data_IF_257398765419
#
_entry.id   IF_257398765419
#
_cell.length_a   1.000
_cell.length_b   1.000
_cell.length_c   1.000
_cell.angle_alpha   90.00
_cell.angle_beta   90.00
_cell.angle_gamma   90.00
#
_symmetry.space_group_name_H-M   'P 1'
#
loop_
_entity.id
_entity.type
_entity.pdbx_description
1 polymer ?
#
# COMPACT_ATOMS: atom_id res chain seq x y z
N UNK A 1 -21.19 -19.15 -6.84
CA UNK A 1 -20.52 -18.52 -6.33
C UNK A 1 -19.09 -18.87 -5.72
N UNK A 2 -19.18 -20.55 -5.61
CA UNK A 2 -17.68 -20.97 -4.85
C UNK A 2 -17.20 -21.25 -6.09
N UNK A 3 -17.14 -21.61 -7.27
CA UNK A 3 -16.28 -21.82 -8.48
C UNK A 3 -15.25 -21.17 -8.90
N UNK A 4 -15.93 -19.75 -8.84
CA UNK A 4 -14.96 -18.33 -8.87
C UNK A 4 -13.79 -18.77 -8.11
N UNK A 5 -13.81 -18.28 -6.98
CA UNK A 5 -13.56 -18.44 -5.64
C UNK A 5 -12.03 -19.59 -5.78
N UNK A 6 -12.40 -21.17 -6.13
CA UNK A 6 -11.76 -22.27 -6.01
C UNK A 6 -10.92 -21.75 -7.68
N UNK A 7 -11.39 -21.66 -8.91
CA UNK A 7 -10.49 -21.40 -9.62
C UNK A 7 -9.48 -20.60 -9.64
N UNK A 8 -9.68 -19.16 -9.08
CA UNK A 8 -8.56 -18.35 -8.81
C UNK A 8 -8.02 -18.66 -7.35
N UNK A 9 -8.20 -19.32 -6.67
CA UNK A 9 -7.60 -20.03 -5.55
C UNK A 9 -6.15 -20.61 -6.25
N UNK A 10 -6.55 -21.58 -6.97
CA UNK A 10 -5.12 -22.59 -7.96
C UNK A 10 -5.07 -21.57 -8.97
N UNK A 11 -5.39 -20.80 -9.22
CA UNK A 11 -4.39 -19.75 -9.90
C UNK A 11 -2.75 -19.40 -9.98
N UNK A 12 -2.13 -19.53 -10.50
CA UNK A 12 -0.55 -19.55 -9.84
C UNK A 12 -0.55 -18.06 -10.05
N UNK A 13 -0.98 -16.96 -9.07
CA UNK A 13 -1.22 -15.56 -9.40
C UNK A 13 0.09 -14.90 -8.85
N UNK A 14 0.95 -15.53 -8.37
CA UNK A 14 2.62 -15.18 -8.09
C UNK A 14 3.01 -14.52 -9.15
N UNK A 15 3.35 -15.80 -9.67
CA UNK A 15 3.77 -16.63 -11.30
C UNK A 15 3.20 -15.43 -12.61
N UNK A 16 1.95 -15.32 -12.47
CA UNK A 16 1.30 -14.59 -13.30
C UNK A 16 1.68 -13.28 -12.98
N UNK A 17 1.48 -12.85 -11.63
CA UNK A 17 1.81 -11.14 -11.34
C UNK A 17 3.28 -11.01 -11.27
N UNK A 18 4.35 -12.26 -11.11
CA UNK A 18 5.23 -11.79 -11.85
C UNK A 18 5.68 -11.64 -12.86
N UNK A 19 5.62 -12.66 -14.02
CA UNK A 19 5.63 -12.21 -15.51
C UNK A 19 4.84 -11.15 -15.94
N UNK A 20 3.57 -10.89 -15.42
CA UNK A 20 2.88 -9.62 -15.93
C UNK A 20 3.76 -8.39 -15.56
N UNK A 21 4.74 -8.09 -14.16
CA UNK A 21 5.49 -7.45 -13.75
C UNK A 21 6.56 -7.25 -15.03
N UNK A 22 7.29 -8.42 -15.37
CA UNK A 22 8.07 -8.71 -15.80
C UNK A 22 8.03 -7.58 -17.48
N UNK A 23 6.52 -7.97 -18.07
CA UNK A 23 5.90 -7.50 -18.88
C UNK A 23 6.10 -6.35 -18.86
N UNK A 24 5.06 -5.20 -18.01
CA UNK A 24 5.30 -4.21 -17.93
C UNK A 24 6.39 -3.14 -18.34
N UNK A 25 7.47 -3.70 -17.72
CA UNK A 25 8.52 -2.73 -17.43
C UNK A 25 9.59 -3.28 -19.19
N UNK A 26 9.14 -3.93 -20.23
CA UNK A 26 9.65 -4.21 -21.26
C UNK A 26 9.79 -2.73 -21.93
N UNK A 27 10.74 -2.44 -22.40
CA UNK A 27 10.51 -1.27 -23.53
C UNK A 27 10.80 -1.64 -25.22
N UNK A 28 9.16 -1.44 -25.24
CA UNK A 28 8.59 -1.53 -26.01
C UNK A 28 9.41 -0.45 -27.76
N UNK A 29 9.63 -0.72 -28.93
CA UNK A 29 9.49 0.48 -30.03
C UNK A 29 8.36 1.31 -29.43
N UNK A 30 8.95 2.50 -29.89
CA UNK A 30 8.15 3.86 -29.77
C UNK A 30 6.94 3.91 -30.36
N UNK A 31 6.53 3.47 -31.59
CA UNK A 31 5.16 3.15 -32.55
C UNK A 31 4.30 1.82 -31.44
N UNK A 32 5.14 1.24 -30.63
CA UNK A 32 3.76 0.30 -30.39
C UNK A 32 3.70 0.81 -28.92
N UNK A 33 5.14 1.13 -27.80
CA UNK A 33 4.70 1.87 -26.80
C UNK A 33 3.82 2.92 -26.61
N UNK A 34 3.51 3.84 -27.38
CA UNK A 34 3.06 5.26 -27.35
C UNK A 34 1.64 4.74 -27.51
N UNK A 35 1.17 4.63 -28.20
CA UNK A 35 -0.17 3.56 -28.36
C UNK A 35 -0.39 3.20 -26.86
N UNK A 36 -0.05 2.11 -26.78
CA UNK A 36 -0.27 1.35 -25.13
C UNK A 36 0.01 2.19 -24.47
N UNK A 37 0.75 3.50 -24.12
CA UNK A 37 0.49 4.05 -22.78
C UNK A 37 -0.76 5.09 -22.97
N UNK A 38 -0.71 5.52 -24.52
CA UNK A 38 -2.39 6.88 -24.33
C UNK A 38 -3.27 5.75 -24.03
N UNK A 39 -3.71 4.20 -24.28
CA UNK A 39 -4.65 2.95 -24.35
C UNK A 39 -5.03 3.68 -22.95
N UNK A 40 -3.60 2.89 -21.80
CA UNK A 40 -3.58 2.95 -20.34
C UNK A 40 -4.45 4.34 -19.91
N UNK A 41 -3.78 5.16 -20.18
CA UNK A 41 -4.13 7.07 -19.73
C UNK A 41 -5.44 6.87 -19.81
N UNK A 42 -6.14 7.16 -20.88
CA UNK A 42 -7.31 6.77 -21.35
C UNK A 42 -8.42 6.09 -20.70
N UNK A 43 -7.97 4.62 -20.71
CA UNK A 43 -8.71 3.76 -20.01
C UNK A 43 -8.87 3.55 -18.33
N UNK A 44 -7.82 4.57 -17.92
CA UNK A 44 -7.55 4.35 -16.26
C UNK A 44 -8.08 6.12 -16.32
N UNK A 45 -8.22 6.39 -16.90
CA UNK A 45 -8.54 8.14 -17.34
C UNK A 45 -7.45 8.59 -15.91
N UNK A 46 -6.59 8.90 -16.45
CA UNK A 46 -5.29 9.17 -15.34
C UNK A 46 -4.90 10.52 -15.79
N UNK A 47 -5.17 11.43 -15.07
CA UNK A 47 -4.51 12.45 -15.11
C UNK A 47 -3.20 12.84 -15.49
N UNK A 48 -2.43 12.52 -16.37
CA UNK A 48 -0.86 12.91 -17.13
C UNK A 48 -0.07 14.22 -17.06
N UNK A 49 -0.98 14.73 -16.54
CA UNK A 49 -0.90 16.38 -16.54
C UNK A 49 -0.13 16.71 -14.94
N UNK A 50 -0.57 15.96 -14.48
CA UNK A 50 0.04 16.08 -13.06
C UNK A 50 1.59 15.07 -12.71
N UNK A 51 2.32 14.45 -14.02
CA UNK A 51 3.42 13.77 -13.78
C UNK A 51 4.57 14.57 -13.93
N UNK A 52 5.23 14.70 -13.21
CA UNK A 52 6.96 14.84 -13.95
C UNK A 52 7.40 15.63 -15.37
N UNK A 53 7.37 14.10 -16.00
CA UNK A 53 7.50 14.55 -17.14
C UNK A 53 6.67 13.80 -18.08
N UNK A 54 6.46 14.03 -19.41
CA UNK A 54 5.59 14.30 -20.33
C UNK A 54 5.94 12.40 -20.96
N UNK A 55 4.29 12.04 -21.22
CA UNK A 55 4.33 10.22 -21.26
C UNK A 55 5.41 9.81 -22.13
N UNK A 56 5.58 10.43 -22.99
CA UNK A 56 6.85 10.29 -24.09
C UNK A 56 8.35 9.79 -23.72
N UNK A 57 8.43 10.02 -22.18
CA UNK A 57 9.47 10.33 -21.69
C UNK A 57 9.57 8.73 -21.03
N UNK A 58 8.67 8.10 -20.68
CA UNK A 58 8.35 6.64 -19.99
C UNK A 58 8.61 5.72 -21.18
N UNK A 59 10.04 4.65 -20.71
CA UNK A 59 10.10 3.42 -21.39
C UNK A 59 9.40 2.77 -21.43
N UNK A 60 8.66 2.55 -20.80
CA UNK A 60 7.71 1.31 -20.90
C UNK A 60 6.51 1.76 -19.69
N UNK A 61 5.40 0.83 -19.97
CA UNK A 61 4.36 1.05 -19.02
C UNK A 61 4.43 1.06 -17.14
N UNK A 62 5.23 -0.27 -16.92
CA UNK A 62 5.69 -0.05 -15.80
C UNK A 62 6.43 1.27 -15.13
N UNK A 63 7.64 1.78 -16.12
CA UNK A 63 8.36 3.26 -15.65
C UNK A 63 6.63 4.26 -15.42
N UNK A 64 5.91 4.03 -16.48
CA UNK A 64 4.86 5.42 -15.94
C UNK A 64 3.58 5.06 -14.98
N UNK A 65 4.03 3.95 -15.30
CA UNK A 65 2.54 3.64 -13.53
C UNK A 65 3.65 4.12 -12.20
N UNK A 66 4.94 3.90 -12.43
CA UNK A 66 5.47 4.62 -10.81
C UNK A 66 6.19 5.96 -11.26
N UNK A 67 5.22 6.60 -12.00
CA UNK A 67 5.69 8.09 -12.45
C UNK A 67 6.06 8.81 -10.84
N UNK A 68 6.60 9.74 -11.17
CA UNK A 68 7.31 10.97 -10.37
C UNK A 68 6.08 11.93 -10.50
N UNK A 69 5.34 12.72 -9.30
CA UNK A 69 4.69 13.94 -9.36
C UNK A 69 5.47 15.29 -10.08
N UNK A 70 4.61 16.12 -10.28
CA UNK A 70 5.80 17.44 -10.56
C UNK A 70 5.40 17.91 -8.99
N UNK A 71 6.48 18.98 -8.91
CA UNK A 71 6.90 19.48 -7.18
C UNK A 71 5.80 20.29 -6.74
N UNK A 72 5.46 20.40 -5.89
CA UNK A 72 4.89 21.18 -5.17
C UNK A 72 2.92 20.84 -5.49
N UNK A 73 2.66 19.63 -6.33
CA UNK A 73 1.16 19.39 -6.62
C UNK A 73 0.12 18.37 -5.39
N UNK A 74 1.59 18.53 -4.39
CA UNK A 74 0.55 17.46 -3.26
C UNK A 74 1.43 18.65 -1.66
N UNK A 75 0.67 20.14 -1.92
CA UNK A 75 0.88 20.34 -0.35
C UNK A 75 0.86 19.80 0.67
N UNK A 76 1.45 19.65 1.90
CA UNK A 76 1.81 18.63 2.91
C UNK A 76 0.77 19.48 4.24
N UNK A 77 -0.40 18.97 4.47
CA UNK A 77 -1.48 19.69 5.38
C UNK A 77 -0.33 19.01 7.00
N UNK A 78 -1.70 19.29 7.98
CA UNK A 78 -0.82 19.08 9.36
C UNK A 78 -0.76 17.46 9.71
N UNK A 79 0.65 16.68 10.03
CA UNK A 79 0.72 15.60 10.11
C UNK A 79 -0.09 14.89 11.22
N UNK A 80 -0.88 13.60 11.47
CA UNK A 80 -0.71 12.57 10.33
C UNK A 80 -1.29 12.96 9.03
N UNK A 81 -1.12 12.91 7.60
CA UNK A 81 -1.46 13.24 6.44
C UNK A 81 -1.29 11.95 5.80
N UNK A 82 -2.50 11.42 5.06
CA UNK A 82 -2.63 10.46 3.96
C UNK A 82 -1.45 10.01 3.34
N UNK A 83 -0.95 9.19 3.37
CA UNK A 83 0.61 8.25 2.65
C UNK A 83 -0.04 8.28 1.56
N UNK A 84 -1.01 8.26 0.88
CA UNK A 84 -1.24 7.82 -0.68
C UNK A 84 -2.14 8.85 -1.24
N UNK A 85 -2.07 9.28 -2.61
CA UNK A 85 -3.18 8.98 -3.37
C UNK A 85 -4.23 8.08 -3.36
N UNK A 86 -5.67 8.01 -3.10
CA UNK A 86 -6.11 7.25 -3.76
C UNK A 86 -7.87 7.09 -3.01
N UNK A 87 -8.16 6.15 -2.34
CA UNK A 87 -9.64 6.33 -1.58
C UNK A 87 -9.22 5.62 -0.27
N UNK A 88 -9.82 6.61 0.85
CA UNK A 88 -9.66 6.52 2.20
C UNK A 88 -11.11 5.64 2.10
N UNK A 89 -11.34 4.08 2.36
CA UNK A 89 -11.87 3.45 2.00
C UNK A 89 -13.01 3.29 3.55
N UNK A 90 -12.21 3.13 4.61
CA UNK A 90 -12.43 2.94 5.76
C UNK A 90 -11.64 3.71 7.38
N UNK A 91 -12.06 4.07 7.91
CA UNK A 91 -11.44 4.47 8.99
C UNK A 91 -11.83 4.52 10.47
N UNK A 92 -11.43 4.59 11.66
CA UNK A 92 -11.84 4.07 12.76
C UNK A 92 -10.85 4.19 14.08
N UNK A 93 -11.93 2.92 15.01
CA UNK A 93 -11.17 2.78 16.56
C UNK A 93 -11.22 1.60 15.94
N UNK A 94 -10.05 0.67 16.11
CA UNK A 94 -9.94 -0.87 16.51
C UNK A 94 -10.64 -1.13 17.33
N UNK A 95 -11.60 -2.17 17.10
CA UNK A 95 -12.46 -2.83 18.41
C UNK A 95 -11.89 -3.98 18.33
N UNK A 96 -11.75 -4.58 19.93
CA UNK A 96 -11.28 -6.65 19.96
C UNK A 96 -10.26 -6.40 18.93
N UNK A 97 -9.28 -5.65 18.54
CA UNK A 97 -8.34 -5.93 17.96
C UNK A 97 -8.83 -6.55 16.46
N UNK A 98 -9.79 -6.20 16.22
CA UNK A 98 -10.64 -6.30 14.85
C UNK A 98 -10.73 -5.27 13.87
N UNK A 99 -10.08 -5.25 12.69
CA UNK A 99 -10.51 -3.90 11.47
C UNK A 99 -11.47 -4.59 10.67
N UNK A 100 -12.36 -3.71 10.11
CA UNK A 100 -13.31 -3.93 9.41
C UNK A 100 -12.71 -4.07 7.96
N UNK A 101 -13.15 -5.16 6.87
CA UNK A 101 -13.47 -5.25 5.30
C UNK A 101 -13.84 -4.87 4.28
N UNK A 102 -15.38 -5.24 5.14
CA UNK A 102 -16.37 -4.39 4.39
C UNK A 102 -17.42 -4.37 5.40
N UNK A 103 -18.95 -3.97 5.06
CA UNK A 103 -19.64 -4.07 6.06
C UNK A 103 -20.31 -5.74 6.28
N UNK A 104 -19.95 -5.76 7.73
CA UNK A 104 -20.12 -6.93 8.05
C UNK A 104 -19.22 -8.52 8.48
N UNK A 105 -17.93 -8.43 7.84
CA UNK A 105 -16.81 -8.84 7.57
C UNK A 105 -15.87 -7.87 8.37
N UNK A 106 -14.83 -8.75 9.25
CA UNK A 106 -13.74 -8.21 10.11
C UNK A 106 -12.90 -9.30 10.04
N UNK A 107 -11.33 -8.96 10.00
CA UNK A 107 -10.31 -9.38 10.43
C UNK A 107 -9.23 -9.10 11.47
N UNK A 108 -8.51 -9.99 11.87
CA UNK A 108 -7.42 -9.36 12.93
C UNK A 108 -6.45 -8.51 12.81
N UNK A 109 -6.18 -7.75 13.06
CA UNK A 109 -4.66 -6.79 13.69
C UNK A 109 -3.62 -7.78 13.61
N UNK A 110 -3.55 -9.03 14.64
CA UNK A 110 -2.76 -9.92 14.98
C UNK A 110 -2.55 -10.69 13.29
N UNK A 111 -3.81 -11.50 12.86
CA UNK A 111 -3.78 -11.73 11.73
C UNK A 111 -2.54 -10.82 10.47
N UNK A 112 -3.20 -9.56 10.34
CA UNK A 112 -2.20 -8.35 9.58
C UNK A 112 -0.99 -8.34 10.09
N UNK A 113 -0.52 -8.22 10.81
CA UNK A 113 1.07 -7.72 11.55
C UNK A 113 1.61 -9.32 11.68
N UNK A 114 1.22 -10.67 12.10
CA UNK A 114 1.60 -11.48 11.50
C UNK A 114 2.58 -11.63 13.42
N UNK A 115 2.45 -10.69 14.63
CA UNK A 115 3.13 -10.25 15.38
C UNK A 115 2.12 -9.58 16.57
N UNK A 116 1.70 -10.80 17.33
CA UNK A 116 1.30 -10.65 18.45
C UNK A 116 1.67 -9.86 19.57
N UNK A 117 3.29 -9.41 20.06
CA UNK A 117 3.27 -8.12 20.73
C UNK A 117 3.28 -7.06 20.19
N UNK A 118 3.27 -6.79 18.59
CA UNK A 118 3.17 -5.37 18.52
C UNK A 118 1.35 -5.07 17.99
N UNK A 119 0.85 -6.47 17.72
CA UNK A 119 -0.89 -5.88 17.82
C UNK A 119 -1.40 -6.04 19.00
N UNK A 120 -1.01 -6.07 19.84
CA UNK A 120 -1.76 -5.60 21.21
C UNK A 120 -1.28 -3.81 21.64
N UNK A 121 -0.22 -3.64 20.62
CA UNK A 121 -0.38 -2.05 20.94
C UNK A 121 -1.26 -1.36 20.37
N UNK A 122 -1.65 -1.96 19.40
CA UNK A 122 -2.91 -1.51 18.73
C UNK A 122 -4.45 -1.69 18.40
N UNK A 123 -4.76 -2.80 20.00
CA UNK A 123 -5.64 -2.88 20.33
C UNK A 123 -6.15 -1.39 21.06
N UNK A 124 -7.59 -1.43 20.38
CA UNK A 124 -7.81 0.02 20.52
C UNK A 124 -7.66 1.45 20.14
N UNK A 125 -6.48 1.14 19.27
CA UNK A 125 -6.18 2.48 18.29
C UNK A 125 -6.83 3.04 17.42
N UNK A 126 -6.06 3.57 16.59
CA UNK A 126 -6.92 3.94 15.38
C UNK A 126 -6.18 3.15 13.57
N UNK A 127 -7.36 3.24 12.66
CA UNK A 127 -7.12 2.70 11.80
C UNK A 127 -7.45 3.43 10.70
N UNK A 128 -6.57 3.49 9.53
CA UNK A 128 -7.07 3.78 8.50
C UNK A 128 -6.80 3.15 7.06
N UNK A 129 -7.77 2.58 5.91
CA UNK A 129 -7.39 2.23 4.99
C UNK A 129 -7.82 2.43 3.67
N UNK A 130 -6.76 2.34 2.87
CA UNK A 130 -6.49 3.38 1.96
C UNK A 130 -6.23 2.31 0.18
N UNK A 131 -6.83 2.77 -0.47
CA UNK A 131 -7.28 2.07 -1.85
C UNK A 131 -6.62 2.29 -3.03
N UNK A 132 -5.75 1.98 -4.09
CA UNK A 132 -4.78 3.04 -4.60
C UNK A 132 -5.45 1.92 -5.94
N UNK A 133 -6.31 2.62 -6.31
CA UNK A 133 -6.67 2.04 -7.98
C UNK A 133 -5.42 2.57 -9.57
N UNK A 134 -5.68 1.63 -10.21
CA UNK A 134 -4.82 1.85 -11.35
C UNK A 134 -3.82 3.08 -11.86
N UNK A 135 -5.26 4.37 -11.69
CA UNK A 135 -4.94 5.64 -12.01
C UNK A 135 -4.15 6.50 -11.22
N UNK A 136 -4.16 6.05 -10.19
CA UNK A 136 -3.79 7.17 -8.68
C UNK A 136 -2.04 6.81 -8.75
N UNK A 137 -1.66 7.55 -7.80
CA UNK A 137 0.14 7.93 -7.30
C UNK A 137 0.29 6.60 -6.67
N UNK A 138 1.21 6.32 -6.97
CA UNK A 138 1.61 4.53 -6.79
C UNK A 138 3.22 4.96 -5.46
N UNK A 139 3.54 6.08 -5.46
CA UNK A 139 4.59 5.79 -4.43
C UNK A 139 3.75 5.93 -2.95
N UNK A 140 4.50 5.51 -2.17
CA UNK A 140 3.75 5.56 -0.25
C UNK A 140 4.73 6.14 0.12
N UNK A 141 4.07 7.30 0.80
CA UNK A 141 5.06 8.19 1.80
C UNK A 141 5.34 8.35 3.49
N UNK A 142 5.64 8.84 4.00
CA UNK A 142 5.93 8.40 5.55
C UNK A 142 4.33 9.29 5.91
N UNK A 143 3.76 9.12 6.75
CA UNK A 143 2.43 10.15 7.24
C UNK A 143 2.33 10.89 8.18
N UNK A 144 4.12 10.63 8.69
CA UNK A 144 4.71 11.25 9.94
C UNK A 144 5.79 11.31 10.22
N UNK A 145 6.75 12.35 10.81
CA UNK A 145 7.81 12.03 10.75
C UNK A 145 8.52 11.24 11.90
N UNK A 146 9.50 10.50 11.96
CA UNK A 146 10.00 9.78 13.40
C UNK A 146 11.06 8.98 13.10
N UNK A 147 11.54 7.46 13.26
CA UNK A 147 12.47 6.45 13.45
C UNK A 147 11.88 5.29 12.41
N UNK A 148 12.14 4.71 11.67
CA UNK A 148 11.56 3.46 10.87
C UNK A 148 12.51 2.43 11.76
N UNK A 149 11.67 1.60 12.75
CA UNK A 149 12.43 1.07 14.38
C UNK A 149 12.31 -0.40 13.60
N UNK A 150 11.84 -1.10 12.86
CA UNK A 150 11.21 -2.70 12.59
C UNK A 150 10.92 -2.81 11.28
N UNK A 151 10.73 -3.52 10.36
CA UNK A 151 9.93 -4.02 9.20
C UNK A 151 10.05 -5.79 9.32
N UNK A 152 8.58 -6.04 8.70
CA UNK A 152 8.16 -7.39 8.78
C UNK A 152 7.87 -7.42 6.53
N UNK A 153 8.46 -8.21 6.46
CA UNK A 153 8.01 -8.68 4.82
C UNK A 153 6.84 -10.55 5.31
N UNK A 154 5.69 -10.10 4.93
CA UNK A 154 4.87 -11.28 5.01
C UNK A 154 4.80 -11.77 3.63
N UNK A 155 4.92 -13.30 3.36
CA UNK A 155 4.38 -13.92 2.16
C UNK A 155 3.05 -13.75 2.13
N UNK A 156 1.96 -14.36 1.44
CA UNK A 156 0.59 -14.53 1.30
C UNK A 156 0.50 -14.56 -0.33
N UNK A 157 -0.97 -14.92 -0.42
CA UNK A 157 -1.56 -14.67 -1.77
C UNK A 157 -1.54 -13.03 -2.23
N UNK A 158 -2.21 -13.39 -3.39
CA UNK A 158 -1.73 -12.50 -4.45
C UNK A 158 -3.67 -12.10 -4.74
N UNK A 159 -4.66 -11.99 -3.71
CA UNK A 159 -6.42 -11.64 -4.24
C UNK A 159 -6.28 -10.46 -4.70
N UNK A 160 -7.13 -10.15 -5.61
CA UNK A 160 -7.80 -8.82 -6.29
C UNK A 160 -7.94 -8.09 -4.73
N UNK A 161 -7.88 -6.79 -4.79
CA UNK A 161 -8.68 -5.99 -3.81
C UNK A 161 -9.60 -5.05 -3.81
N UNK A 162 -10.47 -5.39 -5.25
CA UNK A 162 -11.95 -5.18 -5.23
C UNK A 162 -12.69 -5.55 -4.76
N UNK A 163 -13.99 -5.27 -5.25
CA UNK A 163 -15.37 -5.21 -4.27
C UNK A 163 -15.45 -6.97 -4.21
N UNK A 164 -15.56 -7.81 -5.31
CA UNK A 164 -15.62 -8.60 -5.97
C UNK A 164 -14.93 -10.07 -4.32
N UNK A 165 -13.76 -9.93 -4.26
CA UNK A 165 -12.92 -10.38 -3.40
C UNK A 165 -13.16 -9.98 -1.88
N UNK A 166 -13.24 -8.44 -1.50
CA UNK A 166 -14.49 -8.68 -0.45
C UNK A 166 -14.72 -8.85 0.20
N UNK A 167 -15.81 -9.28 -0.60
CA UNK A 167 -17.04 -10.03 -0.18
C UNK A 167 -16.88 -11.76 -0.19
N UNK A 168 -15.84 -12.00 -1.07
CA UNK A 168 -15.74 -13.24 -0.77
C UNK A 168 -14.85 -14.40 -0.41
N UNK A 169 -14.01 -13.61 -0.22
CA UNK A 169 -12.04 -14.13 0.75
C UNK A 169 -12.21 -13.08 2.24
N UNK A 170 -12.42 -14.24 3.35
CA UNK A 170 -12.59 -13.43 4.56
C UNK A 170 -10.63 -13.17 4.66
N UNK A 171 -10.84 -11.63 4.89
CA UNK A 171 -9.70 -10.84 5.41
C UNK A 171 -8.45 -10.84 4.38
N UNK A 172 -8.90 -10.68 3.45
CA UNK A 172 -8.24 -10.61 2.13
C UNK A 172 -7.09 -9.88 2.78
N UNK A 173 -7.12 -8.88 3.24
CA UNK A 173 -5.57 -8.17 3.18
C UNK A 173 -4.53 -9.02 4.53
N UNK A 174 -4.91 -9.72 5.18
CA UNK A 174 -4.14 -10.82 6.13
C UNK A 174 -3.82 -11.87 5.74
N UNK A 175 -4.22 -12.13 4.20
CA UNK A 175 -3.89 -13.48 3.39
C UNK A 175 -3.00 -13.03 2.12
N UNK A 176 -3.27 -11.60 2.14
CA UNK A 176 -2.56 -10.95 0.70
C UNK A 176 -0.93 -10.87 1.56
N UNK A 177 0.22 -10.89 0.16
CA UNK A 177 1.52 -10.36 0.63
C UNK A 177 1.74 -9.06 1.19
N UNK A 178 2.50 -8.93 1.96
CA UNK A 178 2.67 -7.18 2.37
C UNK A 178 4.06 -7.18 2.87
N UNK A 179 4.07 -5.82 3.20
CA UNK A 179 4.81 -5.51 4.26
C UNK A 179 5.01 -4.36 4.90
N UNK A 180 5.14 -4.82 6.29
CA UNK A 180 4.87 -3.73 7.49
C UNK A 180 5.73 -3.28 7.64
N UNK A 181 5.43 -1.84 8.23
CA UNK A 181 6.72 -0.43 8.30
C UNK A 181 6.58 -0.21 9.64
N UNK A 182 7.11 -0.41 10.67
CA UNK A 182 6.77 0.45 12.30
C UNK A 182 7.74 1.48 12.19
N UNK A 183 6.95 2.28 12.51
CA UNK A 183 7.55 4.01 12.47
C UNK A 183 7.68 4.12 14.13
N UNK A 184 8.75 4.44 14.61
CA UNK A 184 8.04 5.61 15.76
C UNK A 184 8.33 7.05 15.64
N UNK A 185 6.84 7.40 16.50
CA UNK A 185 6.60 9.09 16.25
C UNK A 185 6.59 9.56 17.58
N UNK A 186 6.75 11.21 17.82
CA UNK A 186 5.68 11.81 19.12
C UNK A 186 4.47 11.11 19.23
N UNK A 187 3.66 10.33 18.28
CA UNK A 187 2.29 10.41 18.50
C UNK A 187 2.76 8.82 19.15
N UNK A 188 3.89 8.30 19.27
CA UNK A 188 3.83 6.68 19.50
C UNK A 188 3.98 5.88 18.25
N UNK A 189 3.72 4.34 17.97
CA UNK A 189 3.76 3.59 17.04
C UNK A 189 3.19 3.74 16.38
N UNK A 190 3.52 3.70 15.39
CA UNK A 190 2.43 3.78 13.60
C UNK A 190 2.81 2.64 13.06
N UNK A 191 1.91 1.37 12.59
CA UNK A 191 2.54 0.32 11.84
C UNK A 191 1.72 1.30 10.16
N UNK A 192 2.71 1.32 9.24
CA UNK A 192 2.15 1.16 7.61
C UNK A 192 2.34 -0.21 7.10
N UNK A 193 0.99 -0.36 6.85
CA UNK A 193 1.31 -1.93 6.00
C UNK A 193 0.47 -1.81 4.89
N UNK A 194 1.43 -2.24 3.59
CA UNK A 194 1.66 -1.86 2.21
C UNK A 194 1.35 -3.53 1.65
N UNK A 195 0.04 -3.73 1.41
CA UNK A 195 -0.33 -4.50 1.08
C UNK A 195 -0.20 -5.03 -1.02
N UNK A 196 0.07 -6.21 -1.19
CA UNK A 196 -0.03 -6.27 -2.43
C UNK A 196 -1.22 -7.15 -3.11
N UNK A 197 -1.42 -7.26 -4.27
CA UNK A 197 -2.53 -7.62 -4.68
C UNK A 197 -2.12 -8.12 -6.11
N UNK A 198 -3.48 -9.16 -6.55
CA UNK A 198 -3.02 -9.39 -7.82
C UNK A 198 -3.02 -8.44 -9.13
N UNK A 199 -1.43 -8.83 -10.29
CA UNK A 199 -0.92 -8.07 -11.08
C UNK A 199 -0.34 -7.00 -9.97
N UNK A 200 -0.15 -6.86 -9.16
CA UNK A 200 0.89 -5.84 -7.94
C UNK A 200 1.69 -6.67 -6.74
N UNK A 201 2.32 -7.89 -7.52
CA UNK A 201 3.10 -8.49 -6.59
C UNK A 201 4.25 -7.84 -5.98
N UNK A 202 5.06 -6.92 -6.56
CA UNK A 202 6.01 -5.66 -6.24
C UNK A 202 6.05 -4.72 -4.95
N UNK A 203 6.49 -4.92 -4.06
CA UNK A 203 6.79 -3.40 -3.22
C UNK A 203 8.01 -3.28 -3.04
N UNK A 204 8.59 -2.13 -3.42
CA UNK A 204 9.73 -1.58 -2.67
C UNK A 204 9.82 -0.90 -1.52
N UNK A 205 11.14 -0.02 -0.53
CA UNK A 205 11.07 0.37 0.43
C UNK A 205 11.93 1.01 -0.15
N UNK A 206 11.91 2.45 1.00
CA UNK A 206 13.48 3.43 0.49
C UNK A 206 14.39 3.22 1.56
N UNK A 207 13.41 2.69 3.11
CA UNK A 207 14.80 2.25 3.89
C UNK A 207 15.50 0.88 3.96
N UNK A 208 15.08 0.16 2.82
CA UNK A 208 16.15 -0.95 3.17
C UNK A 208 15.95 -1.82 1.21
N UNK A 209 16.48 -2.77 0.95
CA UNK A 209 17.10 -3.41 -0.26
C UNK A 209 16.39 -4.43 -0.68
N UNK A 210 15.34 -4.73 0.10
CA UNK A 210 14.43 -6.08 -0.20
C UNK A 210 13.49 -5.05 -1.11
N UNK A 211 12.66 -6.52 -1.90
CA UNK A 211 11.43 -5.79 -2.89
C UNK A 211 10.90 -7.50 -2.78
N UNK A 212 9.72 -7.68 -2.90
CA UNK A 212 8.48 -8.57 -2.71
C UNK A 212 8.46 -9.19 -4.53
N UNK A 213 7.74 -10.30 -4.01
CA UNK A 213 7.33 -11.62 -5.00
C UNK A 213 8.70 -11.84 -6.41
N UNK A 214 9.71 -11.68 -5.88
CA UNK A 214 11.27 -12.35 -6.26
C UNK A 214 11.13 -13.71 -6.75
N UNK A 215 10.13 -14.22 -7.70
CA UNK A 215 10.10 -15.64 -7.36
C UNK A 215 11.09 -16.34 -7.74
N UNK A 216 11.69 -15.96 -8.44
CA UNK A 216 13.19 -16.76 -9.14
C UNK A 216 14.34 -16.52 -8.89
N UNK A 217 14.19 -15.18 -7.56
CA UNK A 217 15.75 -15.42 -6.49
C UNK A 217 15.66 -16.93 -5.64
N UNK A 218 16.56 -17.17 -5.54
CA UNK A 218 17.15 -18.59 -4.48
C UNK A 218 16.92 -18.60 -3.83
N UNK A 219 16.65 -17.49 -2.89
CA UNK A 219 15.84 -17.07 -1.26
C UNK A 219 14.68 -16.31 -1.69
N UNK A 220 13.65 -17.14 -2.24
CA UNK A 220 12.59 -16.09 -1.98
C UNK A 220 11.97 -16.25 -0.86
N UNK A 221 12.12 -14.97 -0.14
CA UNK A 221 11.95 -15.01 1.69
C UNK A 221 10.98 -15.89 1.83
N UNK A 222 11.30 -16.51 2.86
CA UNK A 222 9.91 -17.21 3.32
C UNK A 222 9.32 -16.49 4.97
N UNK A 223 9.27 -15.03 4.29
CA UNK A 223 9.04 -13.54 5.63
C UNK A 223 10.48 -13.54 5.83
N UNK A 224 10.78 -12.52 6.26
CA UNK A 224 12.04 -11.80 7.03
C UNK A 224 10.96 -11.03 8.47
N UNK A 225 11.52 -10.67 9.43
CA UNK A 225 11.76 -9.43 9.92
C UNK A 225 13.04 -9.11 10.51
N UNK A 226 13.35 -7.68 10.09
CA UNK A 226 14.21 -6.48 10.31
C UNK A 226 14.23 -5.53 11.54
N UNK A 227 15.04 -5.27 12.30
CA UNK A 227 14.91 -4.51 13.70
C UNK A 227 16.61 -3.56 13.08
N UNK A 228 16.20 -2.23 13.24
CA UNK A 228 17.42 -1.22 12.55
C UNK A 228 17.91 -0.88 13.78
N UNK A 229 19.04 -0.79 13.57
CA UNK A 229 20.17 -0.30 14.67
C UNK A 229 21.31 0.02 14.44
N UNK A 230 21.49 1.65 14.26
CA UNK A 230 20.31 2.60 14.68
C UNK A 230 18.85 2.64 13.84
N UNK A 231 17.99 3.06 14.66
CA UNK A 231 17.10 3.16 13.91
C UNK A 231 17.23 4.27 12.44
N UNK A 232 15.86 3.96 11.61
CA UNK A 232 16.41 4.80 10.50
C UNK A 232 15.35 6.60 10.94
N UNK A 233 15.89 7.45 10.64
CA UNK A 233 15.05 8.57 10.80
C UNK A 233 14.60 9.02 9.19
N UNK A 234 13.60 9.58 9.55
CA UNK A 234 12.46 9.41 8.34
C UNK A 234 11.71 11.27 8.51
N UNK A 235 11.21 11.71 7.34
CA UNK A 235 10.52 12.87 7.79
C UNK A 235 9.27 12.78 7.20
N UNK A 236 8.15 13.72 7.55
CA UNK A 236 6.70 13.25 7.00
C UNK A 236 7.12 14.01 5.28
N UNK A 237 5.98 12.74 4.32
CA UNK A 237 6.35 13.25 3.09
C UNK A 237 7.44 12.80 2.62
N UNK A 238 8.48 12.58 3.16
CA UNK A 238 9.55 11.21 2.24
C UNK A 238 8.79 9.98 1.89
N UNK A 239 9.11 9.42 0.43
CA UNK A 239 9.29 8.55 0.07
C UNK A 239 9.27 7.21 0.97
N UNK A 240 7.93 6.86 1.33
CA UNK A 240 8.23 5.50 2.08
C UNK A 240 8.79 3.99 1.13
N UNK A 241 7.84 3.83 0.45
CA UNK A 241 7.55 2.25 -0.35
C UNK A 241 7.34 2.98 -1.69
N UNK A 242 7.62 2.17 -2.58
CA UNK A 242 6.38 1.80 -4.10
C UNK A 242 5.80 0.78 -4.34
N UNK A 243 4.58 0.96 -4.88
CA UNK A 243 3.92 -0.55 -5.32
C UNK A 243 4.27 -0.46 -6.71
N UNK A 244 5.06 -1.52 -7.41
CA UNK A 244 4.81 -1.51 -8.59
C UNK A 244 4.11 -2.09 -9.47
N UNK A 245 2.72 -1.82 -9.16
CA UNK A 245 1.55 -2.09 -10.01
C UNK A 245 0.20 -1.45 -9.04
N UNK A 246 -0.13 -1.04 -7.96
CA UNK A 246 -1.52 -0.60 -7.51
C UNK A 246 -1.83 -1.12 -6.23
N UNK A 247 -2.00 -0.95 -5.42
CA UNK A 247 -2.82 -1.87 -4.31
C UNK A 247 -3.30 -1.00 -2.71
N UNK A 248 -3.41 -1.70 -1.44
CA UNK A 248 -3.92 -1.15 -0.05
C UNK A 248 -2.94 -0.95 0.54
N UNK A 249 -3.07 0.31 1.43
CA UNK A 249 -1.91 0.63 2.34
C UNK A 249 -3.02 0.56 3.72
N UNK A 250 -3.03 -0.05 4.96
CA UNK A 250 -3.67 0.29 6.29
C UNK A 250 -2.67 0.59 7.13
N UNK A 251 -2.77 2.02 7.41
CA UNK A 251 -2.30 2.48 8.81
C UNK A 251 -2.89 1.84 10.25
N UNK A 252 -2.03 1.67 10.99
CA UNK A 252 -2.54 1.62 12.08
C UNK A 252 -1.79 2.46 13.54
N UNK A 253 -2.62 2.99 14.36
CA UNK A 253 -2.02 4.01 15.32
C UNK A 253 -1.84 3.47 16.74
N UNK A 254 -0.97 3.25 17.48
CA UNK A 254 -1.04 2.70 18.46
C UNK A 254 -1.89 3.39 19.66
N UNK A 255 -3.17 2.74 20.88
CA UNK A 255 -3.71 3.30 21.79
C UNK A 255 -3.49 4.14 22.34
N UNK A 256 -2.37 3.78 22.87
CA UNK A 256 -1.59 5.25 23.59
C UNK A 256 -1.34 6.18 23.27
N UNK A 257 -1.72 6.70 21.70
CA UNK A 257 -1.43 7.75 21.11
C UNK A 257 -2.05 8.63 21.38
N UNK A 258 -2.05 10.23 21.47
CA UNK A 258 -2.47 11.39 22.25
C UNK A 258 -4.01 11.81 20.98
N UNK A 259 -3.52 11.47 19.53
CA UNK A 259 -4.21 11.29 18.66
C UNK A 259 -6.01 10.34 18.82
N UNK A 260 -5.45 9.51 19.26
CA UNK A 260 -7.06 9.03 19.83
C UNK A 260 -8.09 9.80 20.02
N UNK A 261 -7.84 11.09 21.23
CA UNK A 261 -8.47 12.01 21.45
C UNK A 261 -8.97 12.99 20.56
N UNK A 262 -7.84 12.71 19.68
CA UNK A 262 -8.53 14.18 18.11
C UNK A 262 -9.71 13.52 17.52
N UNK A 263 -10.51 14.47 16.73
CA UNK A 263 -11.41 14.50 15.56
C UNK A 263 -10.90 14.27 14.24
N UNK A 264 -11.72 13.37 13.80
CA UNK A 264 -11.05 12.98 12.28
C UNK A 264 -11.76 14.36 11.17
N UNK A 265 -10.70 14.52 10.85
CA UNK A 265 -10.50 15.67 9.52
C UNK A 265 -11.53 15.39 8.20
N UNK A 266 -11.55 14.06 8.15
CA UNK A 266 -12.15 13.70 6.92
C UNK A 266 -13.10 12.51 7.54
N UNK A 267 -13.90 12.08 6.53
CA UNK A 267 -14.61 10.83 6.53
C UNK A 267 -15.06 9.68 4.98
N UNK A 268 -14.89 8.52 5.85
CA UNK A 268 -14.76 7.65 4.83
C UNK A 268 -16.29 7.50 4.36
N UNK A 269 -16.40 6.96 2.78
CA UNK A 269 -15.40 6.80 2.24
C UNK A 269 -14.99 7.85 1.55
N UNK A 270 -14.16 8.55 1.20
CA UNK A 270 -13.47 9.93 0.13
C UNK A 270 -12.03 9.54 -0.24
N UNK A 271 -12.21 10.14 -1.78
CA UNK A 271 -11.37 10.36 -2.56
C UNK A 271 -9.60 11.24 -0.92
N UNK A 272 -8.65 10.85 -1.18
CA UNK A 272 -7.37 11.66 -0.78
C UNK A 272 -6.35 11.78 -1.98
N UNK A 273 -5.77 12.31 -1.39
CA UNK A 273 -4.42 13.14 -2.03
C UNK A 273 -3.43 12.53 -0.64
N UNK A 274 -2.36 11.93 -1.23
CA UNK A 274 -1.19 11.98 -0.65
C UNK A 274 -0.83 13.82 0.37
N UNK A 275 -0.27 13.80 1.16
CA UNK A 275 -0.24 15.19 2.15
C UNK A 275 -1.69 15.74 2.75
N UNK A 276 -2.55 15.33 2.33
CA UNK A 276 -4.23 15.71 3.42
C UNK A 276 -4.01 15.34 4.36
N UNK A 277 -4.51 16.17 5.54
CA UNK A 277 -4.29 16.23 6.91
C UNK A 277 -5.53 14.87 6.94
N UNK A 278 -5.53 14.04 7.77
CA UNK A 278 -6.31 12.89 8.69
C UNK A 278 -7.16 13.47 10.24
N UNK A 279 -6.54 14.61 10.52
CA UNK A 279 -7.47 14.69 12.06
C UNK A 279 -7.47 16.34 11.93
N UNK A 280 -8.32 16.98 12.13
CA UNK A 280 -8.94 18.31 12.05
C UNK A 280 -7.97 19.21 13.28
#
# INVERSE_FOLDING_TARGET
MKIGYYLFKLFPKKLFSYLFGKLMHIELPRFLHMPLLKTFVWAYKIDSQEAEAPLSHYKSLGAFFVRELKDKSRPLGASPFSPVDGVLRDLGIISQGQLPQIKGESYSVEKLLQDSNSARRFEEGLFFNFYLSPRDYHHVHYPQSGAVVSSRYIPGHLWPVNRWSLKNVEGVFAQNERVVTYLETEFGLIAVVMVAAFNVGRISVSYDTFETNQIFQFRSPKGFSAVYNPPKEVRAGERLGTFHLGSSVVILIEASSSLCKREFGIQAPANVFYGQSLFS
#
